data_IF_502135994358
#
_entry.id   IF_502135994358
#
_cell.length_a   1.000
_cell.length_b   1.000
_cell.length_c   1.000
_cell.angle_alpha   90.00
_cell.angle_beta   90.00
_cell.angle_gamma   90.00
#
_symmetry.space_group_name_H-M   'P 1'
#
loop_
_entity.id
_entity.type
_entity.pdbx_description
1 polymer ?
#
# COMPACT_ATOMS: atom_id res chain seq x y z
N UNK A 1 -16.04 -38.50 -19.35
CA UNK A 1 -14.37 -37.27 -18.81
C UNK A 1 -14.94 -36.32 -20.07
N UNK A 2 -15.83 -35.38 -19.79
CA UNK A 2 -16.30 -34.41 -21.01
C UNK A 2 -15.09 -33.37 -20.08
N UNK A 3 -14.08 -32.87 -21.04
CA UNK A 3 -13.50 -31.56 -20.87
C UNK A 3 -13.95 -30.55 -20.45
N UNK A 4 -14.01 -29.71 -18.89
CA UNK A 4 -14.20 -28.50 -19.07
C UNK A 4 -14.04 -27.27 -20.38
N UNK A 5 -14.78 -26.38 -20.68
CA UNK A 5 -14.46 -25.86 -21.68
C UNK A 5 -13.09 -24.64 -21.27
N UNK A 6 -12.58 -24.77 -21.98
CA UNK A 6 -10.88 -23.49 -22.18
C UNK A 6 -11.38 -22.44 -21.77
N UNK A 7 -11.74 -21.93 -20.49
CA UNK A 7 -11.79 -20.27 -20.27
C UNK A 7 -10.44 -19.93 -20.52
N UNK A 8 -9.61 -19.78 -21.11
CA UNK A 8 -8.27 -19.44 -21.69
C UNK A 8 -8.80 -18.44 -22.84
N UNK A 9 -9.87 -17.36 -22.67
CA UNK A 9 -10.56 -16.30 -23.46
C UNK A 9 -8.70 -15.41 -23.09
N UNK A 10 -8.56 -14.62 -24.04
CA UNK A 10 -7.54 -14.19 -24.42
C UNK A 10 -7.87 -12.42 -23.16
N UNK A 11 -6.47 -11.97 -22.99
CA UNK A 11 -6.99 -11.02 -21.56
C UNK A 11 -8.21 -9.84 -22.36
N UNK A 12 -9.12 -10.11 -21.60
CA UNK A 12 -10.48 -9.48 -21.98
C UNK A 12 -10.26 -7.98 -22.36
N UNK A 13 -10.78 -7.34 -23.51
CA UNK A 13 -11.01 -6.14 -23.66
C UNK A 13 -11.69 -5.47 -21.95
N UNK A 14 -11.06 -4.51 -21.74
CA UNK A 14 -11.87 -4.03 -20.43
C UNK A 14 -13.32 -3.54 -20.99
N UNK A 15 -14.66 -4.39 -19.84
CA UNK A 15 -15.68 -4.32 -20.43
C UNK A 15 -15.63 -2.55 -19.49
N UNK A 16 -17.13 -2.25 -19.98
CA UNK A 16 -17.31 -0.61 -19.73
C UNK A 16 -17.61 -0.27 -18.20
N UNK A 17 -16.52 -0.08 -17.66
CA UNK A 17 -16.58 0.72 -16.36
C UNK A 17 -14.80 -0.32 -15.72
N UNK A 18 -14.24 -0.81 -16.30
CA UNK A 18 -12.73 -0.92 -15.78
C UNK A 18 -11.82 -0.68 -16.20
N UNK A 19 -10.75 -0.65 -15.46
CA UNK A 19 -9.50 0.17 -16.30
C UNK A 19 -8.35 -0.59 -15.69
N UNK A 20 -7.66 -1.50 -17.26
CA UNK A 20 -6.41 -1.94 -16.97
C UNK A 20 -5.60 -1.11 -17.54
N UNK A 21 -4.52 -1.06 -16.32
CA UNK A 21 -3.30 0.05 -16.13
C UNK A 21 -2.58 -0.35 -17.56
N UNK A 22 -1.89 0.39 -17.96
CA UNK A 22 -0.86 0.18 -19.52
C UNK A 22 0.23 -0.03 -18.55
N UNK A 23 0.71 -0.61 -17.55
CA UNK A 23 2.01 -0.72 -17.03
C UNK A 23 3.46 -0.73 -17.16
N UNK A 24 4.10 -0.41 -17.38
CA UNK A 24 5.35 -0.50 -18.19
C UNK A 24 6.10 -1.06 -17.86
N UNK A 25 6.75 -1.64 -16.10
CA UNK A 25 6.98 -2.76 -15.86
C UNK A 25 6.06 -3.71 -14.85
N UNK A 26 5.09 -4.43 -15.91
CA UNK A 26 3.75 -5.49 -15.01
C UNK A 26 4.35 -6.28 -14.02
N UNK A 27 5.58 -7.14 -14.46
CA UNK A 27 6.19 -7.78 -13.48
C UNK A 27 7.36 -7.46 -12.77
N UNK A 28 7.03 -7.44 -11.50
CA UNK A 28 7.96 -6.95 -10.55
C UNK A 28 8.79 -7.84 -9.29
N UNK A 29 9.64 -8.42 -9.35
CA UNK A 29 10.73 -8.75 -7.53
C UNK A 29 10.89 -7.92 -6.68
N UNK A 30 10.41 -8.38 -5.48
CA UNK A 30 10.95 -7.83 -4.32
C UNK A 30 11.48 -8.99 -3.29
N UNK A 31 12.51 -8.90 -3.24
CA UNK A 31 13.75 -10.01 -2.71
C UNK A 31 13.36 -11.23 -3.40
N UNK A 32 12.51 -12.05 -2.45
CA UNK A 32 12.25 -13.58 -3.15
C UNK A 32 10.89 -13.78 -4.05
N UNK A 33 10.17 -12.67 -3.83
CA UNK A 33 8.79 -13.13 -4.45
C UNK A 33 8.87 -12.06 -5.76
N UNK A 34 7.91 -12.46 -6.34
CA UNK A 34 7.63 -11.86 -7.76
C UNK A 34 5.92 -11.84 -7.94
N UNK A 35 5.47 -10.81 -8.45
CA UNK A 35 4.33 -9.96 -8.70
C UNK A 35 3.86 -9.67 -10.13
N UNK A 36 2.89 -10.22 -10.69
CA UNK A 36 2.55 -10.04 -12.18
C UNK A 36 1.28 -9.05 -11.59
N UNK A 37 1.42 -7.58 -11.71
CA UNK A 37 0.41 -6.81 -11.72
C UNK A 37 -0.59 -6.53 -12.62
N UNK A 38 -0.28 -7.62 -13.88
CA UNK A 38 -1.75 -7.08 -14.98
C UNK A 38 -2.49 -8.71 -14.48
N UNK A 39 -2.36 -9.20 -13.46
CA UNK A 39 -2.94 -10.79 -13.18
C UNK A 39 -3.42 -10.65 -11.73
N UNK A 40 -2.77 -9.45 -10.90
CA UNK A 40 -2.47 -9.58 -9.44
C UNK A 40 -2.90 -8.27 -8.81
N UNK A 41 -4.21 -8.40 -7.95
CA UNK A 41 -4.21 -7.09 -7.12
C UNK A 41 -3.33 -7.88 -5.24
N UNK A 42 -2.35 -7.00 -5.37
CA UNK A 42 -1.71 -7.60 -3.90
C UNK A 42 -2.37 -6.92 -2.89
N UNK A 43 -2.56 -7.30 -1.90
CA UNK A 43 -3.20 -7.17 -0.35
C UNK A 43 -1.79 -6.53 0.35
N UNK A 44 -1.55 -5.40 0.62
CA UNK A 44 -0.59 -4.58 1.98
C UNK A 44 -1.48 -4.98 3.01
N UNK A 45 -0.64 -6.09 4.10
CA UNK A 45 -0.94 -5.97 5.17
C UNK A 45 -0.92 -4.49 6.27
N UNK A 46 -1.12 -4.06 6.88
CA UNK A 46 -0.87 -2.67 8.01
C UNK A 46 -0.36 -3.44 9.59
N UNK A 47 0.96 -3.84 9.77
CA UNK A 47 1.60 -3.56 10.97
C UNK A 47 2.24 -2.32 11.83
N UNK A 48 1.32 -1.65 12.78
CA UNK A 48 2.66 -0.85 13.42
C UNK A 48 2.58 -1.55 14.88
N UNK A 49 3.66 -0.96 15.09
CA UNK A 49 4.11 -1.25 16.21
C UNK A 49 4.54 0.30 17.23
N UNK A 50 3.49 1.08 17.66
CA UNK A 50 3.08 2.34 17.90
C UNK A 50 2.77 1.89 19.17
N UNK A 51 3.32 2.55 20.39
CA UNK A 51 2.81 2.15 21.67
C UNK A 51 1.49 2.86 22.08
N UNK A 52 0.48 2.13 22.52
CA UNK A 52 -0.47 2.55 22.76
C UNK A 52 -0.92 2.17 24.60
N UNK A 53 -0.32 3.32 24.92
CA UNK A 53 -0.01 3.14 27.04
C UNK A 53 0.96 2.57 27.79
N UNK A 54 1.62 3.34 28.38
CA UNK A 54 1.88 3.37 29.22
C UNK A 54 1.83 1.70 30.23
N UNK A 55 3.03 1.34 30.38
CA UNK A 55 4.04 0.51 31.12
C UNK A 55 4.83 -0.06 30.63
N UNK A 56 6.33 0.04 31.15
CA UNK A 56 7.72 -0.68 31.04
C UNK A 56 7.78 -2.03 31.28
N UNK A 57 7.18 -3.15 30.70
CA UNK A 57 6.88 -4.36 30.39
C UNK A 57 6.33 -4.53 29.05
N UNK A 58 6.63 -3.70 27.67
CA UNK A 58 6.36 -3.47 26.70
C UNK A 58 6.65 -3.90 25.75
N UNK A 59 8.08 -3.44 25.33
CA UNK A 59 8.78 -3.41 24.28
C UNK A 59 9.26 -5.01 23.73
N UNK A 60 9.17 -6.29 24.43
CA UNK A 60 9.72 -7.88 24.10
C UNK A 60 8.02 -8.43 23.32
N UNK A 61 7.01 -7.49 24.72
CA UNK A 61 5.79 -8.32 24.35
C UNK A 61 5.44 -7.48 23.16
N UNK A 62 5.29 -6.34 22.62
CA UNK A 62 4.94 -5.22 21.43
C UNK A 62 5.40 -5.97 20.30
N UNK A 63 6.99 -6.39 20.49
CA UNK A 63 7.88 -7.22 18.85
C UNK A 63 6.97 -8.29 19.01
N UNK A 64 6.95 -8.85 20.18
CA UNK A 64 6.46 -10.45 19.88
C UNK A 64 4.97 -10.16 18.70
N UNK A 65 3.93 -9.57 19.30
CA UNK A 65 2.73 -9.35 18.67
C UNK A 65 3.27 -8.52 17.38
N UNK A 66 3.58 -7.87 17.21
CA UNK A 66 4.19 -7.09 15.77
C UNK A 66 4.23 -8.35 14.94
N UNK A 67 5.45 -9.26 15.28
CA UNK A 67 6.03 -10.52 14.64
C UNK A 67 4.65 -11.30 14.28
N UNK A 68 4.06 -12.06 15.24
CA UNK A 68 2.90 -12.75 15.47
C UNK A 68 1.85 -11.76 14.15
N UNK A 69 1.67 -10.78 14.46
CA UNK A 69 0.99 -10.42 13.63
C UNK A 69 0.90 -10.06 11.69
N UNK A 70 2.58 -10.30 11.91
CA UNK A 70 3.14 -9.79 10.57
C UNK A 70 2.96 -11.71 9.60
N UNK A 71 2.75 -12.48 10.37
CA UNK A 71 3.64 -13.91 10.20
C UNK A 71 1.76 -14.26 9.84
N UNK A 72 0.77 -13.86 10.73
CA UNK A 72 -0.72 -14.31 10.94
C UNK A 72 -1.13 -13.62 9.30
N UNK A 73 -0.99 -12.31 9.40
CA UNK A 73 -1.05 -11.97 7.97
C UNK A 73 -0.72 -12.54 6.33
N UNK A 74 0.83 -12.91 6.53
CA UNK A 74 1.08 -13.95 5.77
C UNK A 74 0.36 -15.15 5.78
N UNK A 75 0.06 -15.48 6.65
CA UNK A 75 -0.70 -16.99 7.02
C UNK A 75 -2.24 -16.79 5.90
N UNK A 76 -2.84 -15.43 5.85
CA UNK A 76 -4.11 -15.58 5.28
C UNK A 76 -4.03 -14.92 4.30
N UNK A 77 -2.45 -14.83 3.95
CA UNK A 77 -2.49 -14.56 2.23
C UNK A 77 -2.31 -12.90 2.04
N UNK A 78 -1.71 -12.20 2.30
CA UNK A 78 -1.21 -11.14 2.53
C UNK A 78 0.09 -11.29 1.32
N UNK A 79 0.11 -10.80 0.50
CA UNK A 79 1.33 -10.41 -0.41
C UNK A 79 2.17 -9.45 0.23
N UNK A 80 2.07 -8.59 1.11
CA UNK A 80 3.08 -7.48 1.50
C UNK A 80 2.52 -7.40 2.97
N UNK A 81 3.62 -7.08 3.83
CA UNK A 81 3.28 -6.40 5.08
C UNK A 81 4.38 -5.20 5.25
N UNK A 82 3.47 -4.11 5.76
CA UNK A 82 3.82 -3.06 5.85
C UNK A 82 3.80 -2.83 7.38
N UNK A 83 5.16 -2.37 7.92
CA UNK A 83 5.99 -2.40 8.99
C UNK A 83 6.25 -0.84 9.82
N UNK A 84 4.76 -0.24 10.50
CA UNK A 84 5.29 1.35 10.52
C UNK A 84 5.36 0.99 11.96
N UNK A 85 6.45 1.80 12.73
CA UNK A 85 6.68 2.52 13.99
C UNK A 85 6.52 3.87 14.37
N UNK A 86 5.98 4.99 13.41
CA UNK A 86 6.07 5.94 14.06
C UNK A 86 4.15 6.10 13.24
N UNK A 87 3.12 7.26 13.78
CA UNK A 87 1.81 7.28 13.51
C UNK A 87 2.24 8.68 12.29
N UNK A 88 1.65 8.78 10.77
CA UNK A 88 2.22 10.00 10.58
C UNK A 88 1.15 11.19 10.89
N UNK A 89 0.39 11.01 11.93
CA UNK A 89 -0.63 11.88 12.69
C UNK A 89 -0.06 12.55 13.61
N UNK A 90 -0.66 13.79 13.56
CA UNK A 90 -0.16 15.15 14.79
C UNK A 90 0.40 14.11 16.28
N UNK A 91 1.58 14.64 16.56
CA UNK A 91 1.95 14.18 17.63
C UNK A 91 3.27 14.60 18.06
N UNK A 92 4.42 14.47 19.44
CA UNK A 92 5.48 14.19 19.68
C UNK A 92 6.74 13.69 18.64
N UNK A 93 7.27 14.20 18.54
CA UNK A 93 8.44 13.83 17.76
C UNK A 93 9.13 12.84 18.86
N UNK A 94 9.42 11.57 17.59
CA UNK A 94 9.99 10.37 17.55
C UNK A 94 11.54 10.05 17.55
N UNK A 95 12.74 10.38 18.28
CA UNK A 95 14.05 10.02 17.56
C UNK A 95 14.30 9.02 16.67
N UNK A 96 14.78 9.17 15.61
CA UNK A 96 15.15 8.08 14.67
C UNK A 96 15.51 6.57 15.00
N UNK A 97 16.17 6.91 15.81
CA UNK A 97 16.98 5.82 16.85
C UNK A 97 15.87 4.87 17.43
N UNK A 98 14.80 5.73 18.01
CA UNK A 98 13.37 4.59 19.01
C UNK A 98 12.61 4.06 17.86
N UNK A 99 12.49 4.95 16.43
CA UNK A 99 11.53 4.50 15.20
C UNK A 99 12.43 2.74 14.58
N UNK A 100 13.86 3.00 14.57
CA UNK A 100 14.67 1.94 14.30
C UNK A 100 14.27 0.55 15.19
N UNK A 101 14.65 1.15 16.58
CA UNK A 101 14.61 -0.11 17.33
C UNK A 101 13.07 -0.79 17.51
N UNK A 102 11.97 0.16 17.25
CA UNK A 102 10.48 -0.68 17.15
C UNK A 102 10.48 -1.13 15.23
N UNK A 103 11.36 -0.82 14.28
CA UNK A 103 10.90 -1.65 13.26
C UNK A 103 11.74 -2.84 12.76
N UNK A 104 13.21 -2.53 13.17
CA UNK A 104 14.27 -3.01 12.60
C UNK A 104 13.81 -4.86 13.39
N UNK A 105 13.65 -4.67 14.15
CA UNK A 105 13.53 -6.22 14.83
C UNK A 105 12.85 -7.00 14.37
N UNK A 106 11.27 -6.41 14.08
CA UNK A 106 10.19 -7.02 13.34
C UNK A 106 10.37 -7.51 12.18
N UNK A 107 11.38 -6.22 11.30
CA UNK A 107 11.66 -7.06 10.05
C UNK A 107 12.88 -8.30 10.03
N UNK A 108 13.75 -7.87 10.54
CA UNK A 108 14.67 -9.42 10.78
C UNK A 108 13.79 -10.51 11.00
N UNK A 109 12.72 -10.50 11.88
CA UNK A 109 12.32 -11.58 12.34
C UNK A 109 11.12 -12.24 11.50
N UNK A 110 10.71 -11.25 10.63
CA UNK A 110 9.71 -11.29 9.76
C UNK A 110 10.45 -11.86 8.40
N UNK A 111 11.53 -11.50 8.29
CA UNK A 111 12.35 -11.82 6.58
C UNK A 111 13.01 -13.31 7.06
N UNK A 112 13.33 -13.38 8.44
CA UNK A 112 13.74 -15.36 9.00
C UNK A 112 12.38 -15.99 8.39
N UNK A 113 11.02 -15.95 8.71
CA UNK A 113 9.84 -16.64 8.93
C UNK A 113 8.96 -16.67 7.71
N UNK A 114 9.25 -15.93 6.83
CA UNK A 114 8.30 -15.56 5.96
C UNK A 114 9.20 -14.69 4.15
N UNK A 115 8.22 -15.61 3.26
CA UNK A 115 8.82 -15.03 1.95
C UNK A 115 7.89 -13.86 2.09
N UNK A 116 7.30 -13.53 2.34
CA UNK A 116 5.91 -12.03 1.99
C UNK A 116 7.10 -10.69 1.84
N UNK A 117 6.51 -9.98 0.77
CA UNK A 117 7.55 -8.75 0.61
C UNK A 117 7.26 -7.62 2.07
N UNK A 118 8.02 -7.57 2.65
CA UNK A 118 8.27 -6.49 4.03
C UNK A 118 7.89 -4.87 3.36
N UNK A 119 7.37 -4.18 3.05
CA UNK A 119 7.57 -2.90 3.60
C UNK A 119 7.89 -2.26 4.77
N UNK A 120 8.30 -1.26 5.06
CA UNK A 120 8.43 -0.14 5.73
C UNK A 120 7.95 1.27 5.55
N UNK A 121 6.96 1.83 6.63
CA UNK A 121 6.31 2.71 6.38
C UNK A 121 7.18 3.72 6.92
N UNK A 122 7.92 4.79 6.50
CA UNK A 122 8.80 5.84 7.23
C UNK A 122 8.72 6.80 6.09
N UNK A 123 9.15 7.80 6.65
CA UNK A 123 9.69 9.31 5.76
C UNK A 123 10.58 9.27 6.83
N UNK A 124 11.90 8.54 7.33
CA UNK A 124 12.86 9.02 8.01
C UNK A 124 14.04 7.78 6.81
N UNK A 125 15.19 8.68 5.87
CA UNK A 125 16.16 7.85 5.35
C UNK A 125 16.96 7.09 6.20
N UNK A 126 17.31 7.15 7.21
CA UNK A 126 18.22 6.41 8.33
C UNK A 126 16.97 5.62 8.65
N UNK A 127 16.04 5.10 9.28
CA UNK A 127 14.85 4.10 9.47
C UNK A 127 15.29 3.42 7.85
N UNK A 128 14.47 3.53 6.71
CA UNK A 128 15.05 3.27 5.45
C UNK A 128 16.07 2.50 5.18
N UNK A 129 17.27 3.09 5.49
CA UNK A 129 18.48 2.17 5.34
C UNK A 129 18.68 1.07 6.42
N UNK A 130 18.34 1.44 7.41
CA UNK A 130 18.15 0.20 8.38
C UNK A 130 17.49 -1.13 8.20
N UNK A 131 15.72 -0.49 8.19
CA UNK A 131 15.10 -1.44 7.43
C UNK A 131 15.21 -1.83 6.80
N UNK A 132 15.98 -1.72 5.50
CA UNK A 132 16.86 -2.34 3.96
C UNK A 132 17.66 -3.39 4.60
N UNK A 133 18.32 -2.73 5.26
CA UNK A 133 19.61 -3.93 5.91
C UNK A 133 18.91 -4.84 6.66
N UNK A 134 17.78 -4.76 7.41
CA UNK A 134 17.62 -5.84 8.15
C UNK A 134 16.67 -6.91 6.88
N UNK A 135 16.36 -6.69 5.99
CA UNK A 135 15.67 -7.65 4.90
C UNK A 135 14.14 -6.90 4.39
N UNK A 136 13.63 -5.63 4.52
CA UNK A 136 12.96 -4.99 3.89
C UNK A 136 13.19 -4.76 2.33
N UNK A 137 11.97 -4.92 1.52
CA UNK A 137 12.32 -4.92 0.08
C UNK A 137 11.31 -3.47 -0.58
N UNK A 138 10.91 -3.12 0.57
CA UNK A 138 9.81 -1.75 0.20
C UNK A 138 10.07 -0.72 0.72
N UNK A 139 10.19 0.68 0.82
CA UNK A 139 9.72 1.56 1.46
C UNK A 139 8.71 2.46 1.46
N UNK A 140 7.78 2.50 2.10
CA UNK A 140 6.51 3.50 1.78
C UNK A 140 6.88 4.98 2.53
N UNK A 141 6.74 5.99 1.70
CA UNK A 141 7.38 6.94 1.97
C UNK A 141 6.04 8.04 1.66
N UNK A 142 5.43 8.39 3.12
CA UNK A 142 4.36 9.05 2.73
C UNK A 142 4.09 10.24 2.49
N UNK A 143 5.07 11.25 2.56
CA UNK A 143 5.76 12.46 2.30
C UNK A 143 6.05 12.51 0.71
N UNK A 144 6.23 11.64 0.19
CA UNK A 144 6.35 11.60 -1.83
C UNK A 144 7.92 12.12 -1.93
N UNK A 145 9.43 10.99 -1.50
CA UNK A 145 10.14 11.45 -1.16
C UNK A 145 10.90 13.75 -1.19
N UNK A 146 9.86 13.93 -0.02
CA UNK A 146 10.27 15.19 0.45
C UNK A 146 11.78 15.24 1.22
N UNK A 147 12.30 14.35 1.34
CA UNK A 147 13.53 14.41 1.81
C UNK A 147 14.74 13.81 0.82
N UNK A 148 15.62 14.64 0.16
CA UNK A 148 15.96 14.21 -0.87
C UNK A 148 17.01 13.08 -0.48
N UNK A 149 17.07 12.49 0.57
CA UNK A 149 18.18 11.70 0.92
C UNK A 149 17.94 10.15 1.30
N UNK A 150 16.24 10.05 1.14
CA UNK A 150 15.44 9.30 0.99
C UNK A 150 15.45 8.29 -0.33
N UNK A 151 15.48 9.28 -1.26
CA UNK A 151 15.52 8.76 -2.97
C UNK A 151 17.35 8.33 -3.25
N UNK A 152 18.25 8.74 -1.86
CA UNK A 152 19.62 8.09 -2.72
C UNK A 152 19.65 6.72 -1.88
N UNK A 153 19.26 6.58 -0.61
CA UNK A 153 19.10 5.77 -0.01
C UNK A 153 18.43 4.35 -0.83
N UNK A 154 17.40 4.94 -1.57
CA UNK A 154 16.70 3.52 -2.19
C UNK A 154 17.41 3.54 -3.47
N UNK A 155 17.96 4.44 -4.21
CA UNK A 155 19.01 4.20 -5.27
C UNK A 155 20.03 3.18 -4.86
N UNK A 156 20.49 3.53 -3.48
CA UNK A 156 22.17 2.48 -3.51
C UNK A 156 21.29 1.03 -2.72
N UNK A 157 20.36 0.93 -3.28
CA UNK A 157 19.60 -0.69 -2.31
C UNK A 157 19.09 -1.34 -3.84
N UNK A 158 18.08 -2.15 -3.59
CA UNK A 158 17.49 -2.96 -4.40
C UNK A 158 15.74 -2.77 -3.96
N UNK A 159 15.47 -1.80 -3.02
CA UNK A 159 13.95 -1.44 -2.63
C UNK A 159 13.66 -0.92 -3.90
N UNK A 160 12.11 -1.63 -3.58
CA UNK A 160 11.27 -0.40 -4.09
C UNK A 160 10.50 0.56 -3.29
N UNK A 161 9.85 2.02 -4.08
CA UNK A 161 10.14 3.16 -2.95
C UNK A 161 8.24 2.89 -3.54
N UNK A 162 7.54 3.66 -2.29
CA UNK A 162 6.32 4.06 -2.76
C UNK A 162 6.07 5.45 -2.85
N UNK A 163 5.06 6.16 -3.92
CA UNK A 163 5.60 7.50 -4.14
C UNK A 163 4.42 8.16 -3.52
N UNK A 164 4.09 8.30 -2.33
CA UNK A 164 2.86 8.81 -1.55
C UNK A 164 2.73 10.78 -2.05
N UNK A 165 1.58 10.93 -2.12
CA UNK A 165 1.23 12.49 -2.44
C UNK A 165 0.20 12.45 -0.63
N UNK A 166 1.07 13.25 -0.76
CA UNK A 166 1.00 14.34 0.39
C UNK A 166 1.58 15.47 1.10
N UNK A 167 0.89 16.53 0.84
CA UNK A 167 1.58 18.07 1.32
C UNK A 167 1.60 18.04 2.62
N UNK A 168 1.39 17.66 3.79
CA UNK A 168 1.07 17.91 5.32
C UNK A 168 2.48 16.87 5.54
N UNK A 169 2.98 17.85 6.55
CA UNK A 169 4.55 17.55 7.15
C UNK A 169 3.62 16.07 8.23
N UNK A 170 4.69 15.30 8.44
CA UNK A 170 4.86 14.11 9.27
C UNK A 170 4.58 14.83 10.30
N UNK A 171 3.51 14.44 11.31
CA UNK A 171 3.67 15.11 13.14
C UNK A 171 3.06 16.05 13.59
N UNK A 172 2.91 16.42 12.17
CA UNK A 172 2.42 18.17 12.53
C UNK A 172 1.26 18.19 12.38
N UNK A 173 0.32 19.40 12.55
CA UNK A 173 -1.09 19.48 12.54
C UNK A 173 -0.87 20.51 11.34
N UNK A 174 -2.08 20.40 10.54
CA UNK A 174 -2.46 20.91 9.40
C UNK A 174 -2.35 22.35 9.38
N UNK A 175 -1.63 23.16 9.08
CA UNK A 175 -1.66 24.59 9.16
C UNK A 175 -3.05 25.23 9.10
N UNK A 176 -3.91 24.85 7.67
CA UNK A 176 -5.49 25.20 7.17
C UNK A 176 -5.76 23.56 6.48
N UNK A 177 -7.47 23.65 6.70
CA UNK A 177 -7.88 22.91 5.61
C UNK A 177 -7.33 23.00 4.44
N UNK A 178 -7.46 21.53 3.26
CA UNK A 178 -6.95 21.00 2.66
C UNK A 178 -7.83 21.91 1.46
N UNK A 179 -7.37 22.55 0.31
CA UNK A 179 -7.32 23.03 -0.36
C UNK A 179 -7.25 22.93 -1.86
N UNK A 180 -8.40 22.18 -3.33
CA UNK A 180 -7.52 21.79 -4.18
C UNK A 180 -8.70 22.48 -5.30
N UNK A 181 -8.27 22.68 -6.19
CA UNK A 181 -8.53 23.46 -7.58
C UNK A 181 -9.13 22.39 -8.69
N UNK A 182 -8.48 21.45 -9.11
CA UNK A 182 -8.29 20.17 -9.43
C UNK A 182 -7.45 19.17 -8.58
N UNK A 183 -8.17 18.44 -7.42
CA UNK A 183 -7.65 17.49 -6.65
C UNK A 183 -6.71 15.91 -7.52
N UNK A 184 -7.64 15.96 -8.60
CA UNK A 184 -6.71 14.68 -9.54
C UNK A 184 -5.18 14.65 -10.51
N UNK A 185 -5.82 17.00 -10.92
CA UNK A 185 -4.65 17.05 -11.67
C UNK A 185 -3.53 17.11 -10.75
N UNK A 186 -3.47 18.02 -9.76
CA UNK A 186 -2.62 18.56 -9.17
C UNK A 186 -1.88 17.09 -7.78
N UNK A 187 -2.80 15.64 -7.89
CA UNK A 187 -1.90 14.99 -7.56
C UNK A 187 -0.74 14.00 -8.27
N UNK A 188 -2.23 14.01 -9.42
CA UNK A 188 -0.57 13.86 -10.89
C UNK A 188 0.17 14.47 -11.00
N UNK A 189 0.67 15.64 -11.16
CA UNK A 189 1.43 16.70 -11.48
C UNK A 189 2.22 16.71 -10.06
N UNK A 190 2.18 16.41 -8.81
CA UNK A 190 2.94 16.38 -8.09
C UNK A 190 3.72 14.75 -7.95
N UNK A 191 2.43 13.34 -8.19
CA UNK A 191 3.83 12.36 -8.06
C UNK A 191 4.59 12.01 -9.55
N UNK A 192 4.08 13.15 -10.92
CA UNK A 192 5.30 12.90 -12.05
C UNK A 192 6.22 13.46 -11.10
N UNK A 193 6.12 15.11 -10.91
CA UNK A 193 7.41 15.62 -10.53
C UNK A 193 8.77 14.98 -9.01
N UNK A 194 8.01 13.93 -8.25
CA UNK A 194 8.10 13.05 -7.15
C UNK A 194 8.75 11.70 -8.05
N UNK A 195 8.26 11.49 -9.32
CA UNK A 195 8.99 10.14 -10.16
C UNK A 195 10.04 10.70 -10.78
N UNK A 196 9.64 11.92 -11.38
CA UNK A 196 11.02 12.53 -12.39
C UNK A 196 12.49 12.73 -11.00
N UNK A 197 11.86 13.34 -9.98
CA UNK A 197 13.07 12.89 -9.15
C UNK A 197 13.67 11.71 -8.37
N UNK A 198 13.30 10.47 -8.45
CA UNK A 198 13.74 9.15 -7.90
C UNK A 198 13.87 8.80 -9.34
N UNK A 199 13.79 8.89 -10.64
CA UNK A 199 14.33 8.56 -11.97
C UNK A 199 15.85 9.53 -11.54
N UNK A 200 16.03 10.71 -11.50
CA UNK A 200 17.24 11.53 -11.59
C UNK A 200 17.68 10.77 -10.38
N UNK A 201 17.71 10.64 -9.14
CA UNK A 201 18.29 9.84 -8.01
C UNK A 201 18.95 8.36 -8.81
N UNK A 202 18.83 7.99 -9.34
CA UNK A 202 18.64 6.47 -10.55
C UNK A 202 18.04 5.49 -9.63
N UNK A 203 16.90 5.84 -9.18
CA UNK A 203 15.96 4.85 -9.05
C UNK A 203 15.16 4.07 -10.04
N UNK A 204 15.56 2.97 -10.55
CA UNK A 204 14.79 2.49 -12.17
C UNK A 204 13.11 2.65 -12.15
N UNK A 205 12.39 2.83 -12.90
CA UNK A 205 11.32 2.57 -13.52
C UNK A 205 10.35 1.56 -12.66
N UNK A 206 11.14 0.16 -13.12
CA UNK A 206 10.32 -1.09 -12.04
C UNK A 206 10.59 -1.17 -10.74
N UNK A 207 10.58 -0.09 -10.10
CA UNK A 207 11.02 0.19 -8.42
C UNK A 207 10.43 1.44 -7.53
N UNK A 208 9.38 1.69 -8.70
CA UNK A 208 8.36 2.89 -8.45
C UNK A 208 7.51 2.50 -8.55
N UNK A 209 6.24 2.71 -7.26
CA UNK A 209 5.23 2.47 -7.23
C UNK A 209 4.32 3.94 -6.41
N UNK A 210 3.47 4.10 -6.74
CA UNK A 210 2.36 5.61 -6.78
C UNK A 210 1.36 5.50 -5.94
N UNK A 211 0.98 6.44 -4.90
CA UNK A 211 0.32 6.45 -3.69
C UNK A 211 -0.57 8.12 -4.27
N UNK A 212 -2.07 7.72 -4.05
CA UNK A 212 -2.36 9.20 -4.24
C UNK A 212 -2.90 9.74 -2.94
N UNK A 213 -2.82 8.94 -2.08
CA UNK A 213 -2.77 9.62 -0.91
C UNK A 213 -3.93 9.66 -0.18
N UNK A 214 -5.20 8.59 0.05
CA UNK A 214 -6.29 9.16 0.46
C UNK A 214 -6.09 9.47 2.00
N UNK A 215 -7.08 10.44 1.94
CA UNK A 215 -7.38 10.94 3.40
C UNK A 215 -5.83 11.81 3.58
N UNK A 216 -4.89 11.92 2.96
CA UNK A 216 -3.91 12.21 3.50
C UNK A 216 -3.23 14.14 2.86
N UNK A 217 -3.71 14.70 3.42
CA UNK A 217 -4.04 16.76 3.24
C UNK A 217 -5.25 16.64 2.41
N UNK A 218 -6.75 15.76 2.67
CA UNK A 218 -7.51 15.47 1.42
C UNK A 218 -8.50 15.65 2.54
N UNK A 219 -9.70 16.02 2.35
CA UNK A 219 -11.01 15.83 3.57
C UNK A 219 -11.78 14.67 2.29
N UNK A 220 -13.00 14.12 3.30
CA UNK A 220 -13.64 13.24 2.42
C UNK A 220 -14.40 13.41 1.33
N UNK A 221 -14.84 15.14 0.36
CA UNK A 221 -15.27 15.08 -1.06
C UNK A 221 -13.89 15.04 -1.61
N UNK A 222 -12.57 15.79 -1.44
CA UNK A 222 -11.49 15.75 -2.25
C UNK A 222 -11.07 13.75 -2.23
N UNK A 223 -11.43 12.93 -1.47
CA UNK A 223 -11.04 11.73 -1.23
C UNK A 223 -12.05 10.88 -2.11
N UNK A 224 -13.09 11.38 -1.78
CA UNK A 224 -13.63 10.71 -2.94
C UNK A 224 -13.99 10.71 -4.64
N UNK A 225 -13.74 12.10 -5.02
CA UNK A 225 -13.34 12.47 -6.15
C UNK A 225 -12.11 12.17 -6.48
N UNK A 226 -11.09 12.13 -5.99
CA UNK A 226 -9.64 11.68 -6.23
C UNK A 226 -10.11 9.84 -6.57
N UNK A 227 -11.05 9.32 -5.94
CA UNK A 227 -11.34 7.91 -6.23
C UNK A 227 -11.84 7.86 -7.36
N UNK A 228 -12.59 8.66 -7.41
CA UNK A 228 -13.39 8.69 -8.87
C UNK A 228 -12.53 8.80 -10.16
N UNK A 229 -11.83 9.06 -9.97
CA UNK A 229 -10.42 9.78 -10.93
C UNK A 229 -9.20 9.19 -10.85
N UNK A 230 -9.30 8.45 -10.09
CA UNK A 230 -8.44 7.11 -9.76
C UNK A 230 -7.47 7.06 -11.09
N UNK A 231 -8.22 6.94 -12.44
CA UNK A 231 -7.95 6.38 -13.73
C UNK A 231 -6.97 7.47 -14.27
N UNK A 232 -6.22 8.65 -13.86
CA UNK A 232 -5.84 9.48 -14.02
C UNK A 232 -4.05 9.54 -13.53
N UNK A 233 -4.50 9.10 -12.21
CA UNK A 233 -2.99 8.79 -11.43
C UNK A 233 -2.46 7.09 -12.31
N UNK A 234 -3.80 6.36 -12.52
CA UNK A 234 -3.38 4.73 -13.31
C UNK A 234 -2.13 5.45 -14.43
N UNK A 235 -2.81 6.46 -15.31
CA UNK A 235 -2.35 6.57 -16.78
C UNK A 235 -0.92 6.98 -16.01
N UNK A 236 -0.22 7.18 -15.08
CA UNK A 236 1.12 7.41 -15.34
C UNK A 236 1.82 6.40 -15.66
N UNK A 237 1.07 4.84 -15.79
CA UNK A 237 2.03 4.06 -15.99
C UNK A 237 2.88 2.96 -14.83
N UNK A 238 2.21 3.54 -13.36
CA UNK A 238 3.04 2.98 -12.28
C UNK A 238 2.15 2.25 -11.13
N UNK A 239 2.19 1.05 -11.09
CA UNK A 239 1.37 0.40 -10.15
C UNK A 239 1.08 1.37 -8.88
N UNK A 240 -0.16 1.42 -8.89
CA UNK A 240 -1.22 2.14 -7.87
C UNK A 240 -1.19 1.64 -6.81
N UNK A 241 -1.61 2.32 -5.51
CA UNK A 241 -1.39 1.46 -4.23
C UNK A 241 -2.35 2.75 -3.68
N UNK A 242 -3.90 2.17 -3.37
CA UNK A 242 -4.90 2.20 -3.00
C UNK A 242 -5.09 2.01 -0.92
N UNK A 243 -4.54 3.40 0.05
CA UNK A 243 -4.44 2.96 1.30
C UNK A 243 -5.46 3.54 1.80
N UNK A 244 -7.21 2.74 1.75
CA UNK A 244 -8.02 3.06 1.95
C UNK A 244 -8.86 2.41 3.19
N UNK A 245 -8.48 1.34 4.03
CA UNK A 245 -8.76 0.84 5.10
C UNK A 245 -9.00 1.80 6.18
N UNK A 246 -10.05 1.80 6.94
CA UNK A 246 -10.62 2.18 8.38
C UNK A 246 -10.16 3.92 8.48
N UNK A 247 -9.94 4.24 6.97
CA UNK A 247 -10.25 6.10 6.61
C UNK A 247 -11.00 6.81 7.26
N UNK A 248 -10.82 7.65 7.62
CA UNK A 248 -12.31 8.65 7.74
C UNK A 248 -13.26 9.07 6.69
N UNK A 249 -12.73 9.12 6.03
CA UNK A 249 -13.80 9.37 4.29
C UNK A 249 -14.78 8.74 4.44
N UNK A 250 -14.43 6.91 5.00
CA UNK A 250 -15.05 5.74 4.46
C UNK A 250 -16.22 6.22 5.89
N UNK A 251 -15.65 6.28 7.09
CA UNK A 251 -16.62 6.58 8.23
C UNK A 251 -17.50 7.69 8.13
N UNK A 252 -17.00 8.94 7.22
CA UNK A 252 -18.04 10.14 7.42
C UNK A 252 -18.85 9.83 6.30
N UNK A 253 -18.81 9.33 5.05
CA UNK A 253 -19.56 8.74 4.24
C UNK A 253 -20.59 7.74 4.70
N UNK A 254 -20.55 6.62 5.94
CA UNK A 254 -21.16 5.79 6.19
C UNK A 254 -22.08 6.18 7.43
N UNK A 255 -21.46 7.15 8.32
CA UNK A 255 -21.81 7.80 9.68
C UNK A 255 -21.25 6.37 10.48
N UNK A 256 -20.19 6.06 10.33
CA UNK A 256 -19.75 4.90 11.24
C UNK A 256 -18.56 5.10 12.16
N UNK A 257 -18.35 4.74 13.52
CA UNK A 257 -17.18 4.87 14.24
C UNK A 257 -16.22 3.95 13.76
N UNK A 258 -14.94 4.21 13.77
CA UNK A 258 -13.48 3.18 13.58
C UNK A 258 -13.75 2.24 14.18
N UNK A 259 -13.41 0.89 13.35
CA UNK A 259 -13.98 -0.64 14.04
C UNK A 259 -15.22 -1.05 13.24
N UNK A 260 -15.47 0.02 12.80
CA UNK A 260 -17.45 -0.35 11.65
C UNK A 260 -17.13 -0.32 10.46
N UNK A 261 -16.02 -0.28 9.67
CA UNK A 261 -15.21 0.36 8.48
C UNK A 261 -15.29 -0.56 7.28
N UNK A 262 -15.57 -1.95 8.05
CA UNK A 262 -14.77 -2.71 7.08
C UNK A 262 -15.78 -3.23 5.63
N UNK A 263 -16.62 -3.44 5.61
CA UNK A 263 -17.72 -3.54 4.52
C UNK A 263 -17.57 -1.91 3.50
N UNK A 264 -17.24 -1.05 4.10
CA UNK A 264 -16.99 0.75 3.51
C UNK A 264 -15.54 -0.01 2.99
N UNK A 265 -15.03 0.10 3.92
CA UNK A 265 -12.85 -0.58 3.60
C UNK A 265 -13.50 -0.94 1.91
N UNK A 266 -13.61 -2.55 1.92
CA UNK A 266 -13.71 -3.52 1.29
C UNK A 266 -14.69 -3.04 -0.09
N UNK A 267 -15.75 -2.20 0.19
CA UNK A 267 -16.21 -1.56 -1.30
C UNK A 267 -15.54 -0.80 -2.00
N UNK A 268 -14.46 0.10 -1.26
CA UNK A 268 -13.66 1.15 -1.85
C UNK A 268 -12.32 0.82 -2.11
N UNK A 269 -11.69 -0.04 -1.98
CA UNK A 269 -10.66 -1.30 -2.22
C UNK A 269 -11.21 -2.17 -3.20
N UNK A 270 -12.06 -2.79 -3.55
CA UNK A 270 -13.15 -3.12 -4.69
C UNK A 270 -12.76 -2.10 -5.65
N UNK A 271 -13.43 -0.99 -5.69
CA UNK A 271 -13.51 0.14 -6.42
C UNK A 271 -12.55 0.75 -7.35
N UNK A 272 -11.36 0.85 -6.24
CA UNK A 272 -10.07 1.32 -6.96
C UNK A 272 -9.25 0.16 -7.33
N UNK A 273 -9.52 -1.00 -7.14
CA UNK A 273 -9.11 -2.46 -8.15
C UNK A 273 -9.63 -1.91 -9.39
N UNK A 274 -11.15 -2.11 -9.63
CA UNK A 274 -11.75 -1.92 -11.19
C UNK A 274 -11.47 -0.49 -11.63
N UNK A 275 -10.74 0.64 -10.83
CA UNK A 275 -10.48 1.59 -11.25
C UNK A 275 -8.76 1.45 -11.61
N UNK A 276 -7.77 0.70 -11.14
CA UNK A 276 -6.79 0.32 -12.19
C UNK A 276 -5.86 0.07 -10.86
N UNK A 277 -5.95 0.07 -9.72
CA UNK A 277 -5.22 0.32 -8.50
C UNK A 277 -4.69 -1.52 -8.47
N UNK A 278 -3.54 -1.70 -8.34
CA UNK A 278 -2.87 -2.95 -8.10
C UNK A 278 -2.55 -3.51 -7.05
N UNK A 279 -2.90 -2.44 -5.91
CA UNK A 279 -2.08 -2.47 -4.32
C UNK A 279 -3.06 -2.17 -3.77
N UNK A 280 -3.78 -2.84 -2.86
CA UNK A 280 -4.49 -2.43 -1.69
C UNK A 280 -3.97 -2.57 0.10
N UNK A 281 -4.06 -1.36 0.65
CA UNK A 281 -3.15 -1.27 1.59
C UNK A 281 -4.42 -1.48 2.80
N UNK A 282 -4.53 -2.85 3.56
CA UNK A 282 -5.31 -3.10 4.19
C UNK A 282 -5.42 -3.72 5.95
N UNK A 283 -6.46 -3.20 6.98
CA UNK A 283 -6.42 -3.78 8.19
C UNK A 283 -6.92 -5.10 8.35
N UNK A 284 -8.09 -5.03 7.66
CA UNK A 284 -8.63 -6.98 7.55
C UNK A 284 -8.07 -7.74 6.68
N UNK A 285 -7.05 -8.20 7.10
CA UNK A 285 -6.24 -8.91 6.05
C UNK A 285 -7.22 -9.99 5.41
N UNK A 286 -7.52 -11.15 5.77
CA UNK A 286 -8.44 -12.23 5.29
C UNK A 286 -9.12 -11.89 4.69
N UNK A 287 -10.46 -11.07 4.95
CA UNK A 287 -11.40 -10.52 4.11
C UNK A 287 -10.90 -9.82 2.90
N UNK A 288 -9.90 -8.68 2.91
CA UNK A 288 -9.50 -8.24 1.74
C UNK A 288 -9.21 -9.19 0.53
N UNK A 289 -8.19 -9.93 1.53
CA UNK A 289 -7.45 -11.24 0.27
C UNK A 289 -8.93 -11.70 -0.21
N UNK A 290 -9.87 -12.06 0.53
CA UNK A 290 -11.25 -12.88 -0.25
C UNK A 290 -11.73 -12.10 -1.40
N UNK A 291 -11.85 -10.89 -0.71
CA UNK A 291 -11.98 -9.73 -1.67
C UNK A 291 -11.62 -9.59 -3.18
N UNK A 292 -10.24 -9.48 -2.87
CA UNK A 292 -9.21 -9.27 -4.09
C UNK A 292 -9.36 -10.48 -5.06
N UNK A 293 -9.31 -11.61 -4.42
CA UNK A 293 -9.37 -12.75 -4.88
C UNK A 293 -10.64 -13.43 -6.18
N UNK A 294 -11.63 -12.68 -5.30
CA UNK A 294 -12.75 -12.25 -6.03
C UNK A 294 -12.99 -11.29 -7.31
N UNK A 295 -11.79 -10.54 -7.35
CA UNK A 295 -12.16 -9.51 -8.35
C UNK A 295 -11.37 -9.96 -9.30
N UNK A 296 -10.53 -10.55 -8.97
CA UNK A 296 -9.51 -11.67 -9.86
C UNK A 296 -10.17 -12.72 -10.39
N UNK A 297 -10.96 -13.03 -10.15
CA UNK A 297 -11.93 -14.54 -10.81
C UNK A 297 -13.21 -13.74 -10.99
N UNK A 298 -13.51 -12.65 -11.17
CA UNK A 298 -14.56 -12.23 -12.03
C UNK A 298 -14.08 -11.50 -13.39
N UNK A 299 -12.73 -11.15 -12.98
CA UNK A 299 -11.99 -10.36 -14.41
C UNK A 299 -11.02 -11.58 -15.19
N UNK A 300 -11.42 -13.15 -14.49
CA UNK A 300 -10.64 -14.28 -15.71
C UNK A 300 -9.28 -14.21 -15.52
N UNK A 301 -8.45 -13.72 -14.26
CA UNK A 301 -7.26 -13.46 -14.15
C UNK A 301 -7.22 -14.86 -12.85
N UNK A 302 -7.74 -15.27 -12.14
CA UNK A 302 -7.42 -16.73 -10.95
C UNK A 302 -8.66 -17.11 -11.52
N UNK A 303 -8.05 -18.68 -11.81
CA UNK A 303 -9.29 -19.53 -12.07
C UNK A 303 -10.15 -19.81 -10.58
N UNK A 304 -11.36 -20.14 -10.53
CA UNK A 304 -12.06 -21.10 -9.52
C UNK A 304 -11.23 -21.49 -8.78
N UNK A 305 -10.87 -21.98 -7.00
CA UNK A 305 -10.82 -23.17 -6.72
C UNK A 305 -12.00 -23.93 -6.83
N UNK A 306 -12.92 -24.27 -6.71
CA UNK A 306 -13.93 -24.93 -6.91
C UNK A 306 -15.10 -25.03 -7.93
N UNK A 307 -14.99 -25.50 -8.84
CA UNK A 307 -16.53 -25.60 -9.94
C UNK A 307 -17.03 -26.35 -9.86
N UNK A 308 -18.31 -26.64 -8.94
CA UNK A 308 -19.15 -27.48 -8.49
C UNK A 308 -19.89 -27.58 -8.93
N UNK A 309 -20.98 -25.89 -8.71
CA UNK A 309 -22.57 -25.77 -8.67
C UNK A 309 -22.78 -25.79 -10.54
N UNK A 310 -24.19 -26.32 -10.34
CA UNK A 310 -24.22 -27.16 -11.65
C UNK A 310 -23.66 -28.12 -12.47
N UNK A 311 -23.08 -28.70 -12.03
CA UNK A 311 -22.02 -29.44 -13.03
C UNK A 311 -22.52 -31.05 -12.86
#
# INVERSE_FOLDING_TARGET
MTGLPDVSGAPGTAGPGWVVPDLRHPVRTFGRRTIDFDHRIAVMAIVNRTPDSFHDRGATFELDRAVAASVRAAEQGADWVDIGGVKFAPGPELPASDEIERVVPVVEQLAQQSDVVISVDTFRPEVAAAAIAAGATVVNDTTGLSDPRMAAVVADSDATVVITHSLAEPRRPLPAPPQYGDIAGEVVAFLRERVDRALAAGIPESRIIVDPGHDLHKNTVHTLELTRRLPEVVALGYPVLAAVSNKDFVGESLGRPRGERLSGSLAVATVSAMLGARIVRMHDVAESVDAMRMVEATLGWRTPVESRHNT
#
